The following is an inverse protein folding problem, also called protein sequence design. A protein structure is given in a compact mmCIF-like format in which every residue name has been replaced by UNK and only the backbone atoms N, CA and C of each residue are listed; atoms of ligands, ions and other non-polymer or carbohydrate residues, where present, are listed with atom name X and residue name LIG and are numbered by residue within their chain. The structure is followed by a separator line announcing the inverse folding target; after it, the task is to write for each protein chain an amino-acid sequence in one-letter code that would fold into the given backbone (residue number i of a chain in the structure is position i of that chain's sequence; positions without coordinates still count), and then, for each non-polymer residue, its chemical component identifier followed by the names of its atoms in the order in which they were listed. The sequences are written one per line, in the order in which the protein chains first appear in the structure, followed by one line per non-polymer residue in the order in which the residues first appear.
data_IF_047485760353
#
_entry.id   IF_047485760353
#
_cell.length_a   1.000
_cell.length_b   1.000
_cell.length_c   1.000
_cell.angle_alpha   90.00
_cell.angle_beta   90.00
_cell.angle_gamma   90.00
#
_symmetry.space_group_name_H-M   'P 1'
#
loop_
_entity.id
_entity.type
_entity.pdbx_description
1 polymer ?
#
# COMPACT_ATOMS: atom_id res chain seq x y z
N UNK A 1 -11.31 1.67 -10.43
CA UNK A 1 -9.81 1.91 -10.44
C UNK A 1 -8.55 1.61 -9.84
N UNK A 2 -7.93 0.60 -10.95
CA UNK A 2 -6.87 -0.22 -11.21
C UNK A 2 -5.94 -0.45 -10.16
N UNK A 3 -5.27 0.32 -9.61
CA UNK A 3 -4.64 0.44 -8.70
C UNK A 3 -4.83 -0.24 -6.93
N UNK A 4 -6.30 0.28 -6.76
CA UNK A 4 -6.81 -0.28 -5.27
C UNK A 4 -7.15 -2.27 -5.56
N UNK A 5 -7.58 -2.26 -6.94
CA UNK A 5 -7.92 -3.90 -7.51
C UNK A 5 -6.30 -4.19 -7.44
N UNK A 6 -5.30 -4.15 -7.84
CA UNK A 6 -3.94 -4.97 -7.67
C UNK A 6 -3.24 -4.93 -6.62
N UNK A 7 -3.49 -4.29 -5.34
CA UNK A 7 -3.45 -4.13 -4.29
C UNK A 7 -4.18 -5.16 -3.51
N UNK A 8 -5.57 -5.40 -3.69
CA UNK A 8 -6.03 -6.21 -3.40
C UNK A 8 -5.84 -7.62 -4.04
N UNK A 9 -5.45 -8.18 -4.72
CA UNK A 9 -5.15 -8.85 -5.61
C UNK A 9 -3.38 -9.41 -5.16
N UNK A 10 -2.55 -8.84 -4.83
CA UNK A 10 -1.72 -8.96 -4.16
C UNK A 10 -1.83 -9.52 -3.08
N UNK A 11 -2.61 -8.84 -1.54
CA UNK A 11 -2.86 -9.61 -0.78
C UNK A 11 -3.39 -10.88 -0.99
N UNK A 12 -4.64 -10.89 -1.61
CA UNK A 12 -5.55 -12.54 -1.65
C UNK A 12 -5.18 -13.35 -2.57
N UNK A 13 -3.95 -13.18 -3.16
CA UNK A 13 -3.55 -13.71 -3.86
C UNK A 13 -2.35 -14.51 -3.14
N UNK A 14 -1.55 -13.75 -2.58
CA UNK A 14 -0.21 -13.99 -1.75
C UNK A 14 -0.84 -15.00 -0.97
N UNK A 15 -1.41 -14.61 0.36
CA UNK A 15 -1.59 -14.88 1.13
C UNK A 15 -3.03 -15.12 1.51
N UNK A 16 -3.62 -15.92 0.11
CA UNK A 16 -4.65 -17.11 0.23
C UNK A 16 -5.00 -18.46 1.14
N UNK A 17 -3.26 -18.68 1.87
CA UNK A 17 -3.92 -20.02 2.58
C UNK A 17 -2.59 -19.96 3.48
N UNK A 18 -2.68 -18.74 4.74
CA UNK A 18 -2.16 -18.58 5.79
C UNK A 18 -2.73 -18.09 6.57
N UNK A 19 -2.44 -18.32 8.03
CA UNK A 19 -3.05 -17.77 8.87
C UNK A 19 -2.97 -16.80 9.50
N UNK A 20 -3.88 -15.60 10.08
CA UNK A 20 -3.27 -14.01 10.07
C UNK A 20 -3.17 -13.86 11.74
N UNK A 21 -1.84 -13.78 12.27
CA UNK A 21 -1.24 -13.49 12.96
C UNK A 21 -1.28 -11.96 13.77
N UNK A 22 -0.96 -11.51 14.85
CA UNK A 22 -0.96 -10.00 15.34
C UNK A 22 0.74 -10.14 15.17
N UNK A 23 1.18 -8.67 15.24
CA UNK A 23 2.19 -8.51 15.10
C UNK A 23 3.19 -8.51 15.98
N UNK A 24 4.53 -8.78 16.34
CA UNK A 24 5.16 -9.06 17.62
C UNK A 24 5.16 -10.92 18.22
N UNK A 25 3.98 -11.30 17.13
CA UNK A 25 3.92 -12.75 17.40
C UNK A 25 4.98 -14.02 17.39
N UNK A 26 5.06 -14.88 17.61
CA UNK A 26 6.37 -15.36 17.78
C UNK A 26 5.94 -16.86 17.47
N UNK A 27 6.52 -17.28 16.07
CA UNK A 27 5.96 -18.10 15.93
C UNK A 27 7.23 -18.81 15.11
N UNK A 28 7.36 -20.43 14.55
CA UNK A 28 8.57 -21.32 14.13
C UNK A 28 8.66 -20.78 13.02
N UNK A 29 9.73 -21.25 12.59
CA UNK A 29 10.30 -21.26 11.00
C UNK A 29 9.50 -21.84 9.87
N UNK A 30 9.17 -21.70 8.88
CA UNK A 30 8.23 -22.03 8.21
C UNK A 30 6.52 -22.27 8.47
N UNK A 31 6.10 -21.79 9.18
CA UNK A 31 4.38 -21.98 9.35
C UNK A 31 3.80 -20.67 8.57
N UNK A 32 3.04 -21.36 7.67
CA UNK A 32 2.09 -20.19 6.65
C UNK A 32 1.41 -19.21 7.91
N UNK A 33 1.81 -18.62 7.82
CA UNK A 33 1.31 -16.95 8.79
C UNK A 33 2.09 -15.96 8.20
N UNK A 34 1.11 -14.54 8.59
CA UNK A 34 1.37 -13.12 7.68
C UNK A 34 0.56 -12.23 9.00
N UNK A 35 1.56 -11.54 9.18
CA UNK A 35 0.90 -10.50 9.74
C UNK A 35 0.95 -8.96 9.66
N UNK A 36 -0.26 -8.07 10.11
CA UNK A 36 0.12 -6.85 9.47
C UNK A 36 1.11 -6.09 8.76
N UNK A 37 2.24 -6.26 9.56
CA UNK A 37 3.11 -5.22 9.53
C UNK A 37 4.37 -6.18 8.09
N UNK A 38 3.81 -7.58 8.27
CA UNK A 38 4.23 -8.03 6.79
C UNK A 38 3.68 -7.60 5.48
N UNK A 39 2.06 -7.30 5.35
CA UNK A 39 1.11 -7.00 4.69
C UNK A 39 1.34 -5.39 3.98
N UNK A 40 1.98 -4.49 4.74
CA UNK A 40 1.96 -3.72 4.91
C UNK A 40 3.84 -3.16 4.27
N UNK A 41 4.12 -4.01 4.35
CA UNK A 41 5.70 -3.83 3.35
C UNK A 41 5.44 -3.90 2.29
N UNK A 42 4.73 -5.03 1.93
CA UNK A 42 4.34 -5.56 0.77
C UNK A 42 3.54 -4.23 -0.05
N UNK A 43 2.81 -4.00 0.20
CA UNK A 43 1.45 -3.14 0.10
C UNK A 43 2.27 -1.84 -0.42
N UNK A 44 3.73 -1.21 0.30
CA UNK A 44 4.74 -0.14 0.00
C UNK A 44 5.47 -0.59 -0.90
N UNK A 45 5.78 -1.66 -1.10
CA UNK A 45 6.94 -2.46 -2.10
C UNK A 45 5.90 -2.69 -3.75
N UNK A 46 4.56 -2.55 -3.43
CA UNK A 46 3.91 -2.95 -4.56
C UNK A 46 3.78 -1.35 -5.14
N UNK A 47 3.31 -0.66 -4.13
CA UNK A 47 3.03 0.97 -4.42
C UNK A 47 4.03 1.91 -5.10
N UNK A 48 5.70 1.32 -4.65
CA UNK A 48 6.52 1.96 -5.48
C UNK A 48 7.13 1.82 -6.44
N UNK A 49 6.40 -0.04 -6.98
CA UNK A 49 6.94 -0.58 -8.18
C UNK A 49 5.34 -0.21 -9.27
N UNK A 50 4.44 0.61 -8.68
CA UNK A 50 3.01 1.30 -9.26
C UNK A 50 3.71 2.92 -9.55
N UNK A 51 4.74 3.42 -8.41
CA UNK A 51 5.20 4.37 -8.62
C UNK A 51 5.95 4.69 -9.74
N UNK A 52 6.90 3.80 -9.99
CA UNK A 52 7.75 3.81 -10.97
C UNK A 52 7.12 3.97 -12.41
N UNK A 53 5.46 2.48 -12.31
CA UNK A 53 5.27 2.98 -13.97
C UNK A 53 3.99 4.02 -13.97
N UNK A 54 4.29 4.84 -12.82
CA UNK A 54 3.26 6.58 -13.15
C UNK A 54 2.07 5.99 -12.72
N UNK A 55 1.18 5.41 -12.10
CA UNK A 55 0.24 5.15 -11.81
C UNK A 55 -0.16 5.87 -10.67
N UNK A 56 0.61 5.84 -9.42
CA UNK A 56 0.56 6.71 -8.44
C UNK A 56 1.98 7.50 -7.85
N UNK A 57 1.91 8.62 -7.23
CA UNK A 57 3.28 8.91 -6.85
C UNK A 57 3.23 9.32 -5.06
N UNK A 58 4.09 9.77 -4.30
CA UNK A 58 4.93 9.61 -3.01
C UNK A 58 4.56 8.59 -2.18
N UNK A 59 5.50 7.41 -2.87
CA UNK A 59 5.58 6.29 -2.05
C UNK A 59 6.10 6.79 -0.74
N UNK A 60 6.71 7.88 -0.19
CA UNK A 60 7.42 7.84 1.27
C UNK A 60 6.12 8.22 1.91
N UNK A 61 5.74 9.13 1.84
CA UNK A 61 4.15 9.71 2.61
C UNK A 61 3.50 8.90 2.44
N UNK A 62 3.44 7.83 1.48
CA UNK A 62 2.39 6.44 1.41
C UNK A 62 2.66 5.74 3.12
N UNK A 63 3.65 5.57 2.75
CA UNK A 63 4.43 4.59 3.64
C UNK A 63 4.51 4.64 4.72
N UNK A 64 4.39 5.77 5.26
CA UNK A 64 4.38 6.88 6.67
C UNK A 64 3.17 6.92 6.99
N UNK A 65 1.92 7.12 6.17
CA UNK A 65 0.81 7.11 6.68
C UNK A 65 -0.04 6.00 6.49
N UNK A 66 0.34 4.73 5.75
CA UNK A 66 -0.73 3.78 5.41
C UNK A 66 -0.58 2.99 6.50
N UNK A 67 -2.41 2.79 7.03
CA UNK A 67 -2.75 1.99 8.28
C UNK A 67 -2.86 0.43 8.03
N UNK A 68 -2.23 -0.61 8.28
CA UNK A 68 -2.55 -2.20 7.97
C UNK A 68 -3.01 -2.14 9.28
N UNK A 69 -3.69 -3.24 10.09
CA UNK A 69 -4.59 -3.51 11.36
C UNK A 69 -4.90 -4.96 11.38
N UNK A 70 -4.91 -5.78 12.05
CA UNK A 70 -6.29 -6.56 12.54
C UNK A 70 -7.67 -6.07 13.08
N UNK A 71 -8.24 -6.14 12.56
CA UNK A 71 -9.50 -5.95 13.03
C UNK A 71 -9.73 -6.86 15.14
N UNK A 72 -10.32 -5.60 15.58
CA UNK A 72 -10.53 -6.15 16.74
C UNK A 72 -11.81 -6.86 17.31
N UNK A 73 -12.91 -6.78 16.04
CA UNK A 73 -13.89 -7.73 16.63
C UNK A 73 -13.89 -9.04 15.71
N UNK A 74 -13.34 -9.10 14.57
CA UNK A 74 -13.33 -9.90 13.71
C UNK A 74 -11.99 -10.46 13.69
N UNK A 75 -11.19 -11.05 14.26
CA UNK A 75 -10.19 -11.56 14.36
C UNK A 75 -9.72 -12.31 12.65
N UNK A 76 -10.58 -12.83 11.99
CA UNK A 76 -10.08 -13.11 10.63
C UNK A 76 -9.65 -12.06 9.49
N UNK A 77 -10.15 -10.83 9.76
CA UNK A 77 -9.80 -9.75 8.94
C UNK A 77 -8.77 -8.74 9.42
N UNK A 78 -8.18 -8.55 8.62
CA UNK A 78 -7.32 -7.17 8.07
C UNK A 78 -8.39 -5.92 7.25
N UNK A 79 -7.56 -4.58 7.95
CA UNK A 79 -8.35 -3.56 7.58
C UNK A 79 -7.12 -2.56 7.18
N UNK A 80 -7.55 -1.69 6.07
CA UNK A 80 -6.19 -1.11 5.34
C UNK A 80 -7.05 -0.03 5.00
N UNK A 81 -6.17 1.13 5.91
CA UNK A 81 -6.27 2.85 5.59
C UNK A 81 -5.28 3.02 4.57
N UNK A 82 -6.17 3.54 3.34
CA UNK A 82 -5.04 3.69 2.06
C UNK A 82 -4.66 5.30 1.85
N UNK A 83 -3.56 5.73 2.11
CA UNK A 83 -3.34 7.31 1.77
C UNK A 83 -2.69 7.47 0.77
N UNK A 84 -2.96 6.65 -0.51
CA UNK A 84 -2.07 6.70 -1.70
C UNK A 84 -2.58 7.80 -2.25
N UNK A 85 -1.91 8.72 -3.03
CA UNK A 85 -1.78 9.80 -4.34
C UNK A 85 -1.65 9.16 -5.47
N UNK A 86 -3.17 9.49 -6.78
CA UNK A 86 -2.74 9.18 -7.43
C UNK A 86 -2.45 10.18 -8.98
N UNK A 87 -1.40 9.39 -9.98
CA UNK A 87 -1.04 10.76 -10.80
C UNK A 87 -2.17 10.90 -11.83
N UNK A 88 -2.60 12.27 -11.85
CA UNK A 88 -3.48 13.11 -12.28
C UNK A 88 -3.14 13.62 -14.10
N UNK A 89 -4.13 13.44 -14.62
CA UNK A 89 -3.87 13.96 -15.87
C UNK A 89 -3.11 15.38 -16.15
N UNK A 90 -2.29 15.98 -16.52
CA UNK A 90 -2.11 16.95 -16.92
C UNK A 90 -3.36 18.02 -17.57
N UNK A 91 -3.92 18.46 -17.22
CA UNK A 91 -4.60 19.70 -17.59
C UNK A 91 -5.08 21.08 -18.05
N UNK A 92 -4.09 21.39 -16.94
CA UNK A 92 -4.22 23.23 -17.19
C UNK A 92 -2.25 23.52 -16.66
N UNK A 93 -1.85 23.74 -17.86
CA UNK A 93 -0.09 24.46 -18.58
C UNK A 93 -0.48 26.47 -17.74
N UNK A 94 0.17 26.64 -16.83
CA UNK A 94 0.16 27.94 -16.97
C UNK A 94 1.52 28.48 -16.58
N UNK A 95 1.94 29.35 -17.64
CA UNK A 95 3.25 29.62 -18.25
C UNK A 95 3.58 31.75 -17.55
N UNK A 96 4.24 31.60 -17.28
CA UNK A 96 4.54 33.89 -17.31
C UNK A 96 6.07 33.57 -17.63
N UNK A 97 6.25 34.79 -18.74
CA UNK A 97 8.16 34.99 -18.97
C UNK A 97 7.44 36.67 -18.76
N UNK A 98 8.73 36.83 -17.65
CA UNK A 98 9.10 38.16 -17.02
C UNK A 98 10.47 38.71 -17.81
N UNK A 99 10.37 39.30 -18.34
CA UNK A 99 11.85 40.13 -18.72
C UNK A 99 12.08 41.29 -17.43
N UNK A 100 13.52 41.21 -16.79
CA UNK A 100 13.79 41.79 -15.61
C UNK A 100 15.46 42.86 -16.75
N UNK A 101 15.23 44.12 -16.50
CA UNK A 101 16.19 45.29 -16.49
C UNK A 101 17.14 45.11 -15.16
#
# INVERSE_FOLDING_TARGET
MYVLRAQRSLVTSKYSRVKLAADGTRFAPGSAIVTPSIIKADLIAQYGTMEYAGFVQDSKTFAQELIVEKNATNPNRVDVLWPGTLINQLRIFALLAQFRL
#
